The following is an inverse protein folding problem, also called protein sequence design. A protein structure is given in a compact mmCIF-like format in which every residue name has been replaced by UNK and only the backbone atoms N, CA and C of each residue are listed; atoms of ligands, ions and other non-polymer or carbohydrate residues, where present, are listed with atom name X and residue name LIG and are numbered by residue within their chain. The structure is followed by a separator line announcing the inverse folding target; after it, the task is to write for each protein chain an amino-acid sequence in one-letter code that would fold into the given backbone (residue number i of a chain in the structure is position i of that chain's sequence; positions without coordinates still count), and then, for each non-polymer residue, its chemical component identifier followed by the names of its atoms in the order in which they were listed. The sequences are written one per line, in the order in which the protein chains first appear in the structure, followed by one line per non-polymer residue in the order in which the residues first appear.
data_IF_913728816305
#
_entry.id   IF_913728816305
#
_cell.length_a   1.000
_cell.length_b   1.000
_cell.length_c   1.000
_cell.angle_alpha   90.00
_cell.angle_beta   90.00
_cell.angle_gamma   90.00
#
_symmetry.space_group_name_H-M   'P 1'
#
loop_
_entity.id
_entity.type
_entity.pdbx_description
1 polymer ?
#
# COMPACT_ATOMS: atom_id res chain seq x y z
N UNK A 1 -6.75 24.91 -4.85
CA UNK A 1 -7.29 24.07 -5.60
C UNK A 1 -7.90 22.34 -5.37
N UNK A 2 -9.49 22.57 -5.26
CA UNK A 2 -9.76 21.18 -5.18
C UNK A 2 -9.21 19.80 -6.13
N UNK A 3 -8.86 18.82 -5.68
CA UNK A 3 -8.28 17.94 -6.11
C UNK A 3 -9.22 17.21 -6.74
N UNK A 4 -8.80 16.29 -7.90
CA UNK A 4 -10.16 15.78 -8.77
C UNK A 4 -10.63 14.39 -7.91
N UNK A 5 -11.21 13.86 -8.30
CA UNK A 5 -12.35 12.74 -7.32
C UNK A 5 -11.34 11.74 -7.44
N UNK A 6 -10.50 11.50 -8.67
CA UNK A 6 -9.74 10.19 -8.87
C UNK A 6 -8.80 10.56 -7.89
N UNK A 7 -7.74 11.64 -7.92
CA UNK A 7 -7.42 11.58 -6.41
C UNK A 7 -7.40 11.06 -4.79
N UNK A 8 -8.79 11.89 -5.11
CA UNK A 8 -9.10 11.84 -3.53
C UNK A 8 -9.52 10.71 -3.34
N UNK A 9 -10.19 9.67 -4.43
CA UNK A 9 -10.45 8.18 -3.87
C UNK A 9 -8.80 7.58 -3.52
N UNK A 10 -7.80 8.41 -4.55
CA UNK A 10 -6.86 7.76 -4.37
C UNK A 10 -5.79 7.99 -2.80
N UNK A 11 -5.91 9.09 -2.70
CA UNK A 11 -5.80 8.85 -1.42
C UNK A 11 -5.85 7.96 0.02
N UNK A 12 -7.71 8.04 -0.49
CA UNK A 12 -8.16 7.33 0.48
C UNK A 12 -7.87 6.08 0.44
N UNK A 13 -7.93 5.19 -0.53
CA UNK A 13 -7.09 4.31 -0.82
C UNK A 13 -5.66 3.79 -0.33
N UNK A 14 -4.86 4.54 -0.63
CA UNK A 14 -3.69 4.93 0.07
C UNK A 14 -3.62 4.49 1.57
N UNK A 15 -4.24 5.61 1.94
CA UNK A 15 -4.38 5.61 3.59
C UNK A 15 -5.00 4.24 4.55
N UNK A 16 -6.49 3.41 3.52
CA UNK A 16 -6.52 2.88 3.85
C UNK A 16 -5.35 1.33 3.71
N UNK A 17 -4.88 1.42 2.77
CA UNK A 17 -3.74 0.22 2.35
C UNK A 17 -2.73 0.12 3.32
N UNK A 18 -2.02 1.81 3.81
CA UNK A 18 -1.25 1.55 5.19
C UNK A 18 -1.93 1.36 6.35
N UNK A 19 -2.96 1.46 6.83
CA UNK A 19 -3.34 1.33 8.03
C UNK A 19 -3.29 -0.38 7.78
N UNK A 20 -4.19 -0.76 6.39
CA UNK A 20 -4.14 -2.21 7.06
C UNK A 20 -2.77 -3.04 6.80
N UNK A 21 -1.71 -2.20 5.92
CA UNK A 21 -0.86 -3.19 6.23
C UNK A 21 -0.20 -2.88 7.45
N UNK A 22 -0.02 -2.16 8.18
CA UNK A 22 0.72 -1.78 9.36
C UNK A 22 0.47 -2.54 10.69
N UNK A 23 -1.06 -2.35 10.03
CA UNK A 23 -2.06 -2.66 10.99
C UNK A 23 -1.95 -5.00 11.35
N UNK A 24 -1.88 -5.06 10.20
CA UNK A 24 -2.19 -6.59 9.81
C UNK A 24 -0.77 -7.13 10.61
N UNK A 25 0.76 -6.16 10.21
CA UNK A 25 1.22 -6.65 10.52
C UNK A 25 2.34 -6.64 12.04
N UNK A 26 2.00 -5.97 12.54
CA UNK A 26 2.08 -5.40 13.96
C UNK A 26 1.05 -6.34 14.60
N UNK A 27 -0.22 -6.43 14.40
CA UNK A 27 -1.08 -7.57 15.63
C UNK A 27 -1.36 -8.84 15.40
N UNK A 28 -1.44 -9.56 13.52
CA UNK A 28 -1.63 -9.86 13.56
C UNK A 28 0.14 -10.85 12.46
N UNK A 29 0.91 -10.60 11.79
CA UNK A 29 2.04 -11.12 11.80
C UNK A 29 3.02 -11.16 12.89
N UNK A 30 3.18 -10.49 13.59
CA UNK A 30 4.25 -10.58 14.70
C UNK A 30 3.42 -11.72 16.04
N UNK A 31 2.26 -11.94 16.06
CA UNK A 31 1.52 -12.89 16.92
C UNK A 31 1.58 -14.06 16.26
N UNK A 32 1.48 -14.04 14.58
CA UNK A 32 1.36 -15.29 14.18
C UNK A 32 2.59 -16.64 14.00
N UNK A 33 3.62 -15.57 13.77
CA UNK A 33 5.41 -15.93 13.35
C UNK A 33 5.03 -16.70 12.26
N UNK A 34 6.25 -17.86 11.98
CA UNK A 34 6.34 -18.46 11.08
C UNK A 34 6.75 -17.68 9.48
N UNK A 35 5.99 -17.60 8.44
CA UNK A 35 6.29 -17.21 7.28
C UNK A 35 6.08 -15.70 7.45
N UNK A 36 4.87 -15.36 8.55
CA UNK A 36 4.35 -14.07 8.50
C UNK A 36 5.29 -12.99 9.18
N UNK A 37 6.53 -13.49 9.22
CA UNK A 37 7.63 -12.68 9.92
C UNK A 37 8.83 -13.54 8.83
N UNK A 38 8.74 -13.90 8.53
CA UNK A 38 10.25 -14.08 7.63
C UNK A 38 10.59 -12.72 6.87
N UNK A 39 12.02 -12.20 7.09
CA UNK A 39 12.77 -11.26 6.67
C UNK A 39 12.21 -10.39 5.39
N UNK A 40 11.95 -11.01 4.56
CA UNK A 40 11.62 -10.55 2.91
C UNK A 40 10.56 -10.11 2.73
N UNK A 41 9.25 -10.87 3.67
CA UNK A 41 7.57 -10.73 3.76
C UNK A 41 7.90 -9.09 4.42
N UNK A 42 8.27 -8.79 5.68
CA UNK A 42 7.94 -8.20 7.17
C UNK A 42 8.56 -7.04 6.22
N UNK A 43 9.75 -7.10 5.93
CA UNK A 43 10.42 -6.05 4.90
C UNK A 43 9.33 -4.84 4.10
N UNK A 44 8.78 -6.17 3.18
CA UNK A 44 8.12 -5.86 2.05
C UNK A 44 6.35 -4.83 2.73
N UNK A 45 6.23 -5.83 3.94
CA UNK A 45 4.91 -5.01 4.22
C UNK A 45 5.04 -3.75 4.73
N UNK A 46 6.28 -3.42 5.35
CA UNK A 46 6.96 -2.33 5.90
C UNK A 46 6.79 -1.35 4.69
N UNK A 47 7.86 -1.55 3.58
CA UNK A 47 8.05 -0.85 2.53
C UNK A 47 6.27 -0.74 1.95
N UNK A 48 5.61 -1.23 1.56
CA UNK A 48 4.39 -1.34 1.52
C UNK A 48 3.16 0.09 1.74
N UNK A 49 3.84 -0.38 3.38
CA UNK A 49 2.29 0.86 4.69
C UNK A 49 3.36 2.40 4.35
N UNK A 50 4.69 2.29 4.41
CA UNK A 50 5.20 3.45 4.14
C UNK A 50 5.26 4.43 2.60
N UNK A 51 5.10 3.68 1.77
CA UNK A 51 5.06 3.92 0.62
C UNK A 51 3.62 4.24 -0.07
N UNK A 52 2.55 3.91 0.78
CA UNK A 52 1.10 4.28 1.00
C UNK A 52 1.20 5.17 1.51
N UNK A 53 1.70 5.67 2.30
CA UNK A 53 1.39 7.07 3.10
C UNK A 53 2.23 7.83 2.22
N UNK A 54 3.47 7.69 2.13
CA UNK A 54 4.19 8.92 0.96
C UNK A 54 3.59 9.30 0.27
N UNK A 55 3.15 8.43 -0.73
CA UNK A 55 1.47 8.60 -1.74
C UNK A 55 0.95 9.40 -1.62
N UNK A 56 0.13 9.10 -0.56
CA UNK A 56 -0.88 10.54 -0.01
C UNK A 56 -0.74 11.80 0.07
N UNK A 57 0.96 11.43 1.26
CA UNK A 57 1.43 12.65 1.36
C UNK A 57 1.55 13.35 -0.05
N UNK A 58 2.17 13.29 -0.93
CA UNK A 58 2.73 13.86 -2.11
C UNK A 58 1.22 14.10 -2.90
N UNK A 59 0.25 13.70 -3.47
CA UNK A 59 -1.26 14.00 -3.41
C UNK A 59 -1.70 15.13 -2.89
N UNK A 60 -2.00 14.79 -1.29
CA UNK A 60 -2.59 16.18 -0.64
C UNK A 60 -1.55 17.17 -0.83
N UNK A 61 -0.23 17.49 -0.69
CA UNK A 61 0.64 18.66 -0.74
C UNK A 61 0.63 19.17 -2.52
N UNK A 62 -0.24 18.64 -3.42
CA UNK A 62 -0.47 18.46 -4.56
C UNK A 62 0.88 19.12 -5.77
N UNK A 63 1.72 18.11 -5.22
CA UNK A 63 2.92 18.46 -5.68
C UNK A 63 2.47 17.32 -7.41
N UNK A 64 3.65 17.61 -8.11
CA UNK A 64 3.61 17.27 -9.52
C UNK A 64 4.68 15.64 -9.29
N UNK A 65 5.16 15.94 -8.07
CA UNK A 65 6.11 14.26 -8.02
C UNK A 65 5.12 13.64 -7.85
N UNK A 66 4.11 13.74 -7.77
CA UNK A 66 2.91 12.39 -6.72
C UNK A 66 3.11 11.14 -8.00
N UNK A 67 2.79 11.54 -9.36
CA UNK A 67 2.82 11.04 -10.16
C UNK A 67 4.14 9.73 -10.22
N UNK A 68 5.46 10.09 -10.28
CA UNK A 68 6.36 8.91 -9.41
C UNK A 68 6.52 7.86 -8.23
N UNK A 69 5.99 8.70 -6.89
CA UNK A 69 5.23 8.42 -6.00
C UNK A 69 4.18 7.26 -5.80
N UNK A 70 2.90 7.43 -6.95
CA UNK A 70 2.59 6.65 -6.91
C UNK A 70 2.51 5.88 -7.98
N UNK A 71 3.50 5.77 -8.80
CA UNK A 71 4.09 4.37 -9.75
C UNK A 71 4.84 3.35 -8.90
N UNK A 72 5.65 3.98 -7.89
CA UNK A 72 6.59 3.56 -6.96
C UNK A 72 5.75 2.37 -6.21
N UNK A 73 4.41 3.18 -5.88
CA UNK A 73 3.67 2.38 -4.92
C UNK A 73 2.26 1.87 -5.52
N UNK A 74 2.00 1.91 -6.75
CA UNK A 74 1.59 0.84 -7.40
C UNK A 74 2.37 -0.81 -7.91
N UNK A 75 4.10 -0.40 -7.82
CA UNK A 75 5.10 -1.66 -7.87
C UNK A 75 5.06 -2.52 -6.74
N UNK A 76 5.50 -1.08 -5.29
CA UNK A 76 5.86 -1.97 -4.18
C UNK A 76 4.21 -2.79 -3.35
N UNK A 77 2.85 -1.84 -4.09
CA UNK A 77 1.86 -2.55 -3.47
C UNK A 77 1.29 -3.88 -4.57
N UNK A 78 1.39 -3.70 -5.64
CA UNK A 78 1.38 -5.29 -6.49
C UNK A 78 2.27 -6.47 -5.42
N UNK A 79 3.44 -6.03 -5.25
CA UNK A 79 4.02 -7.40 -4.89
C UNK A 79 3.85 -7.80 -3.29
N UNK A 80 3.71 -6.59 -2.74
CA UNK A 80 3.06 -7.11 -1.39
C UNK A 80 1.60 -7.98 -1.69
N UNK A 81 0.64 -7.14 -2.19
CA UNK A 81 -0.52 -8.27 -2.45
C UNK A 81 -0.05 -9.71 -2.95
N UNK A 82 0.73 -10.09 -3.98
CA UNK A 82 1.08 -11.59 -4.11
C UNK A 82 1.94 -12.44 -2.91
N UNK A 83 3.28 -11.11 -1.96
CA UNK A 83 3.64 -12.49 -1.34
C UNK A 83 2.57 -12.61 -0.20
N UNK A 84 1.88 -11.54 -0.05
CA UNK A 84 0.63 -11.63 1.63
C UNK A 84 -0.29 -12.35 0.84
N UNK A 85 -0.18 -13.27 -0.43
CA UNK A 85 -1.31 -14.53 -0.72
C UNK A 85 -0.39 -15.38 -0.93
N UNK A 86 0.86 -15.31 -1.13
CA UNK A 86 1.74 -16.73 -0.76
C UNK A 86 1.60 -16.81 0.67
N UNK A 87 1.76 -15.98 1.57
CA UNK A 87 1.63 -16.64 2.60
C UNK A 87 0.20 -16.83 3.80
N UNK A 88 -0.35 -16.27 2.81
CA UNK A 88 -1.95 -17.16 3.26
C UNK A 88 -2.61 -16.00 4.65
N UNK A 89 -3.94 -16.24 5.14
CA UNK A 89 -4.09 -15.22 5.95
C UNK A 89 -4.54 -14.15 6.11
N UNK A 90 -3.91 -13.54 4.84
CA UNK A 90 -4.17 -11.97 4.99
C UNK A 90 -4.88 -11.65 3.92
N UNK A 91 -5.73 -11.88 3.75
CA UNK A 91 -7.29 -11.46 2.82
C UNK A 91 -7.20 -10.28 2.39
N UNK A 92 -7.29 -9.44 3.83
CA UNK A 92 -7.66 -7.84 3.65
C UNK A 92 -6.10 -6.99 3.28
N UNK A 93 -5.47 -7.64 3.00
CA UNK A 93 -4.10 -7.19 2.88
C UNK A 93 -3.67 -7.25 1.60
N UNK A 94 -4.51 -8.50 1.18
CA UNK A 94 -4.13 -8.82 -0.37
C UNK A 94 -5.52 -7.72 -1.08
N UNK A 95 -6.62 -7.46 -0.37
CA UNK A 95 -7.67 -6.71 -1.07
C UNK A 95 -7.18 -4.87 -1.34
N UNK A 96 -6.74 -4.52 -0.32
CA UNK A 96 -5.91 -2.73 -0.13
C UNK A 96 -5.35 -2.98 -0.76
N UNK A 97 -3.97 -3.85 -1.04
CA UNK A 97 -2.75 -3.73 -1.88
C UNK A 97 -3.36 -3.95 -3.14
N UNK A 98 -4.09 -4.36 -3.52
CA UNK A 98 -4.64 -4.88 -5.24
C UNK A 98 -5.34 -3.65 -5.05
N UNK A 99 -6.37 -2.95 -4.66
CA UNK A 99 -6.83 -1.48 -5.01
C UNK A 99 -6.39 -0.19 -5.27
N UNK A 100 -5.49 -0.43 -4.08
CA UNK A 100 -4.24 0.70 -3.96
C UNK A 100 -3.63 0.88 -5.17
N UNK A 101 -3.05 -0.51 -5.72
CA UNK A 101 -2.14 -0.53 -6.84
C UNK A 101 -2.88 -0.07 -7.95
N UNK A 102 -4.04 -0.42 -7.89
CA UNK A 102 -4.62 -0.19 -9.57
C UNK A 102 -5.49 1.58 -9.66
N UNK A 103 -5.14 1.63 -8.43
CA UNK A 103 -6.01 3.53 -8.10
C UNK A 103 -4.18 4.70 -8.73
N UNK A 104 -3.16 3.29 -7.70
CA UNK A 104 -2.05 4.28 -8.00
C UNK A 104 -1.37 4.53 -9.49
N UNK A 105 -1.52 3.35 -10.06
CA UNK A 105 -1.23 3.24 -11.63
C UNK A 105 -1.60 3.92 -12.35
N UNK A 106 -3.44 4.18 -11.93
CA UNK A 106 -3.97 5.06 -12.96
C UNK A 106 -3.20 6.78 -12.44
N UNK A 107 -2.98 6.08 -11.47
CA UNK A 107 -2.70 8.06 -11.25
C UNK A 107 -1.20 8.32 -11.43
N UNK A 108 -0.39 7.46 -11.79
CA UNK A 108 1.27 7.34 -12.41
C UNK A 108 1.22 7.62 -13.90
N UNK A 109 -0.09 7.06 -14.56
CA UNK A 109 0.00 7.28 -16.03
C UNK A 109 0.25 8.55 -16.88
#
# INVERSE_FOLDING_TARGET
MAQSEDMTRCISLCMSCYQTCLGTAMNHCLETGGKHVEPKHFRLMMACAEMCRTAAHFMLINTPHHRHTCGECAEICTECAADCERVGGMDECVSACRSCAQSCGAMAA
#
